data_IF_710251820658
#
_entry.id   IF_710251820658
#
_cell.length_a   1.000
_cell.length_b   1.000
_cell.length_c   1.000
_cell.angle_alpha   90.00
_cell.angle_beta   90.00
_cell.angle_gamma   90.00
#
_symmetry.space_group_name_H-M   'P 1'
#
loop_
_entity.id
_entity.type
_entity.pdbx_description
1 polymer ?
#
# COMPACT_ATOMS: atom_id res chain seq x y z
N UNK A 1 -36.87 -26.83 8.43
CA UNK A 1 -36.00 -26.14 9.44
C UNK A 1 -35.38 -25.00 8.54
N UNK A 2 -35.02 -23.98 8.40
CA UNK A 2 -34.43 -23.26 7.85
C UNK A 2 -32.96 -22.83 8.70
N UNK A 3 -31.95 -23.02 8.06
CA UNK A 3 -30.93 -22.01 8.54
C UNK A 3 -30.64 -21.11 8.00
N UNK A 4 -31.00 -19.70 8.02
CA UNK A 4 -30.89 -18.33 7.57
C UNK A 4 -29.34 -18.38 8.30
N UNK A 5 -28.27 -18.06 6.87
CA UNK A 5 -27.22 -17.64 7.33
C UNK A 5 -27.16 -16.79 7.29
N UNK A 6 -27.19 -15.41 8.41
CA UNK A 6 -27.17 -13.96 8.34
C UNK A 6 -25.95 -13.82 7.87
N UNK A 7 -25.52 -13.23 6.81
CA UNK A 7 -24.45 -12.99 6.59
C UNK A 7 -23.85 -11.92 6.69
N UNK A 8 -23.37 -11.80 8.08
CA UNK A 8 -22.74 -10.88 9.19
C UNK A 8 -21.98 -9.60 8.45
N UNK A 9 -22.58 -8.52 8.60
CA UNK A 9 -22.11 -7.13 7.93
C UNK A 9 -20.99 -7.00 8.35
N UNK A 10 -19.62 -6.65 8.16
CA UNK A 10 -18.36 -6.28 8.27
C UNK A 10 -18.73 -5.37 7.50
N UNK A 11 -18.67 -4.16 8.04
CA UNK A 11 -17.91 -1.96 7.56
C UNK A 11 -17.01 -1.97 7.53
N UNK A 12 -16.33 -1.58 6.74
CA UNK A 12 -15.07 -0.54 6.66
C UNK A 12 -15.26 1.01 6.45
N UNK A 13 -15.02 1.83 7.27
CA UNK A 13 -14.73 2.94 6.62
C UNK A 13 -13.66 3.88 6.62
N UNK A 14 -13.62 4.60 5.68
CA UNK A 14 -12.38 5.00 5.27
C UNK A 14 -12.95 7.07 5.83
N UNK A 15 -11.86 7.62 6.58
CA UNK A 15 -12.16 9.27 6.74
C UNK A 15 -11.08 10.20 6.79
N UNK A 16 -11.04 10.80 6.12
CA UNK A 16 -10.15 12.12 6.20
C UNK A 16 -9.41 12.05 7.40
N UNK A 17 -7.97 12.41 8.09
CA UNK A 17 -7.30 12.95 9.32
C UNK A 17 -6.58 14.02 8.52
N UNK A 18 -6.93 15.42 9.41
CA UNK A 18 -6.09 16.27 9.02
C UNK A 18 -4.80 16.50 9.52
N UNK A 19 -3.27 16.53 8.36
CA UNK A 19 -2.55 16.84 8.78
C UNK A 19 -2.10 18.08 9.38
N UNK A 20 -1.67 17.88 10.75
CA UNK A 20 -1.03 18.55 11.73
C UNK A 20 0.46 19.05 11.69
N UNK A 21 1.13 19.95 12.18
CA UNK A 21 2.85 20.75 12.19
C UNK A 21 3.29 19.73 13.24
N UNK A 22 2.53 19.14 13.82
CA UNK A 22 3.41 17.92 14.54
C UNK A 22 3.76 16.84 13.79
N UNK A 23 2.77 16.14 12.55
CA UNK A 23 3.14 15.35 11.54
C UNK A 23 4.23 15.62 10.29
N UNK A 24 4.60 16.65 10.42
CA UNK A 24 5.80 17.31 9.45
C UNK A 24 7.08 16.50 9.59
N UNK A 25 7.16 16.24 11.14
CA UNK A 25 8.75 15.29 11.32
C UNK A 25 8.44 13.58 10.83
N UNK A 26 7.24 13.39 11.10
CA UNK A 26 6.94 12.08 10.62
C UNK A 26 6.70 11.71 9.01
N UNK A 27 6.62 12.82 8.43
CA UNK A 27 6.53 12.82 6.86
C UNK A 27 7.76 12.97 6.10
N UNK A 28 8.88 13.81 6.87
CA UNK A 28 10.00 13.73 6.11
C UNK A 28 10.77 12.14 6.66
N UNK A 29 10.40 12.20 7.55
CA UNK A 29 10.59 10.06 7.85
C UNK A 29 10.22 9.53 6.75
N UNK A 30 9.28 9.43 6.63
CA UNK A 30 8.35 8.62 5.70
C UNK A 30 9.16 9.02 4.14
N UNK A 31 9.08 10.03 3.81
CA UNK A 31 9.64 10.99 2.30
C UNK A 31 11.62 10.43 2.13
N UNK A 32 12.17 10.52 2.99
CA UNK A 32 13.71 10.26 3.63
C UNK A 32 14.02 8.27 3.23
N UNK A 33 12.86 7.88 3.65
CA UNK A 33 13.02 6.25 3.65
C UNK A 33 12.55 5.58 2.71
N UNK A 34 11.30 6.26 1.93
CA UNK A 34 10.88 5.84 0.42
C UNK A 34 12.17 6.03 -0.40
N UNK A 35 12.98 6.77 -1.05
CA UNK A 35 14.23 6.98 -1.80
C UNK A 35 15.11 5.22 -1.17
N UNK A 36 15.15 5.11 0.04
CA UNK A 36 16.07 3.94 0.60
C UNK A 36 15.34 2.73 0.06
N UNK A 37 13.61 2.40 0.07
CA UNK A 37 12.89 1.75 -0.63
C UNK A 37 13.36 1.34 -2.01
N UNK A 38 13.52 2.13 -2.93
CA UNK A 38 13.46 1.98 -4.27
C UNK A 38 14.99 1.51 -4.48
N UNK A 39 16.37 1.77 -3.62
CA UNK A 39 17.31 1.17 -3.77
C UNK A 39 17.60 -0.30 -3.51
N UNK A 40 16.48 -0.37 -2.38
CA UNK A 40 16.57 -1.95 -1.64
C UNK A 40 15.54 -2.76 -2.68
N UNK A 41 14.59 -2.14 -3.54
CA UNK A 41 13.83 -3.10 -4.73
C UNK A 41 14.25 -4.52 -5.29
N UNK A 42 15.11 -3.79 -5.82
CA UNK A 42 15.75 -4.90 -6.37
C UNK A 42 16.56 -5.94 -5.82
N UNK A 43 17.58 -5.94 -4.68
CA UNK A 43 17.98 -6.40 -3.41
C UNK A 43 16.83 -7.38 -2.64
N UNK A 44 15.73 -7.16 -3.16
CA UNK A 44 14.47 -7.94 -1.89
C UNK A 44 14.39 -8.45 -3.29
N UNK A 45 13.74 -8.55 -4.41
CA UNK A 45 13.35 -9.35 -5.11
C UNK A 45 14.56 -10.61 -5.54
N UNK A 46 15.79 -10.04 -5.84
CA UNK A 46 16.97 -10.79 -6.13
C UNK A 46 16.95 -12.09 -5.12
N UNK A 47 17.00 -11.94 -3.60
CA UNK A 47 16.77 -12.50 -2.70
C UNK A 47 16.02 -13.28 -2.46
N UNK A 48 14.22 -13.08 -2.72
CA UNK A 48 13.95 -14.16 -3.18
C UNK A 48 13.48 -15.24 -4.04
N UNK A 49 14.59 -14.52 -5.20
CA UNK A 49 14.45 -15.17 -6.14
C UNK A 49 15.38 -16.26 -5.72
N UNK A 50 16.63 -15.73 -5.44
CA UNK A 50 17.85 -17.15 -4.79
C UNK A 50 17.66 -17.96 -3.29
N UNK A 51 16.07 -18.08 -2.80
CA UNK A 51 15.68 -18.92 -2.05
C UNK A 51 16.65 -18.88 -0.87
N UNK A 52 16.92 -17.75 -0.88
CA UNK A 52 18.13 -17.45 0.72
C UNK A 52 17.45 -17.60 2.11
N UNK A 53 15.70 -17.77 2.15
CA UNK A 53 14.91 -17.73 3.10
C UNK A 53 15.11 -16.18 3.94
N UNK A 54 16.10 -15.20 3.83
CA UNK A 54 16.26 -13.98 4.29
C UNK A 54 15.03 -13.08 3.76
N UNK A 55 14.25 -13.14 3.04
CA UNK A 55 13.70 -11.82 2.51
C UNK A 55 12.35 -12.53 3.31
N UNK A 56 11.80 -11.74 4.16
CA UNK A 56 10.73 -11.44 5.53
C UNK A 56 9.62 -10.38 4.49
N UNK A 57 8.59 -11.04 4.08
CA UNK A 57 7.33 -10.02 3.74
C UNK A 57 6.57 -10.82 2.74
N UNK A 58 5.78 -10.03 2.01
CA UNK A 58 4.20 -10.89 1.76
C UNK A 58 4.58 -10.38 -0.02
N UNK A 59 4.70 -11.59 -0.68
CA UNK A 59 5.05 -11.31 -2.09
C UNK A 59 3.71 -11.24 -3.06
N UNK A 60 4.09 -10.83 -4.26
CA UNK A 60 2.76 -11.19 -5.76
C UNK A 60 3.36 -10.49 -6.21
N UNK A 61 3.06 -11.42 -7.42
CA UNK A 61 4.08 -11.72 -9.35
C UNK A 61 2.88 -12.13 -10.19
N UNK A 62 2.84 -11.29 -11.37
CA UNK A 62 2.04 -11.74 -12.22
C UNK A 62 2.42 -11.24 -13.60
N UNK A 63 2.58 -11.50 -14.43
CA UNK A 63 2.85 -11.33 -15.87
C UNK A 63 1.37 -10.55 -16.66
N UNK A 64 1.50 -9.66 -17.37
CA UNK A 64 0.15 -8.87 -17.87
C UNK A 64 0.06 -8.68 -19.31
N UNK A 65 -0.57 -9.16 -20.18
CA UNK A 65 -0.57 -9.16 -22.01
C UNK A 65 -1.11 -7.40 -22.12
N UNK A 66 -0.43 -6.09 -21.30
CA UNK A 66 -0.58 -4.95 -21.21
C UNK A 66 1.14 -4.38 -21.24
N UNK A 67 0.73 -3.08 -21.86
CA UNK A 67 2.12 -2.41 -21.90
C UNK A 67 2.80 -2.10 -20.85
N UNK A 68 3.65 -1.45 -20.50
CA UNK A 68 4.58 -1.38 -19.18
C UNK A 68 3.83 0.13 -18.54
N UNK A 69 3.54 1.26 -19.33
CA UNK A 69 3.04 2.22 -18.96
C UNK A 69 1.70 2.11 -18.20
N UNK A 70 0.61 1.71 -18.88
CA UNK A 70 -0.91 0.92 -18.62
C UNK A 70 -1.13 0.41 -17.68
N UNK A 71 0.29 -1.01 -17.54
CA UNK A 71 0.14 -1.63 -16.20
C UNK A 71 0.64 -0.85 -15.20
N UNK A 72 1.87 0.10 -15.25
CA UNK A 72 2.11 1.21 -14.25
C UNK A 72 1.28 2.05 -13.77
N UNK A 73 0.79 3.05 -14.43
CA UNK A 73 -0.90 3.79 -14.36
C UNK A 73 -1.86 2.90 -13.33
N UNK A 74 -2.08 1.65 -13.69
CA UNK A 74 -3.23 1.38 -12.78
C UNK A 74 -2.20 0.25 -11.44
N UNK A 75 -1.31 0.43 -11.63
CA UNK A 75 -0.91 -0.42 -10.25
C UNK A 75 -0.45 0.77 -9.33
N UNK A 76 -0.78 2.36 -9.86
CA UNK A 76 0.02 3.23 -9.34
C UNK A 76 -2.17 3.67 -8.54
N UNK A 77 -2.29 3.67 -9.70
CA UNK A 77 -3.80 4.13 -8.82
C UNK A 77 -4.47 3.13 -8.19
N UNK A 78 -4.41 1.80 -8.11
CA UNK A 78 -4.69 1.22 -7.21
C UNK A 78 -3.63 0.92 -5.39
N UNK A 79 -3.03 1.42 -5.79
CA UNK A 79 -2.03 1.43 -4.86
C UNK A 79 -2.22 2.92 -4.32
N UNK A 80 -1.54 3.98 -4.78
CA UNK A 80 -0.91 5.19 -4.36
C UNK A 80 -2.43 6.40 -4.54
N UNK A 81 -3.76 6.02 -4.91
CA UNK A 81 -4.47 6.34 -5.37
C UNK A 81 -5.79 5.89 -4.14
N UNK A 82 -5.34 4.56 -3.45
CA UNK A 82 -6.79 3.95 -3.14
C UNK A 82 -8.33 5.02 -1.92
N UNK A 83 -7.52 6.22 -1.77
CA UNK A 83 -8.11 6.85 -0.64
C UNK A 83 -9.48 7.85 -1.70
N UNK A 84 -8.78 8.26 -3.11
CA UNK A 84 -9.58 8.59 -4.22
C UNK A 84 -10.53 8.09 -4.98
N UNK A 85 -11.23 7.03 -4.12
CA UNK A 85 -12.82 6.47 -4.92
C UNK A 85 -13.70 7.76 -4.95
N UNK A 86 -14.20 8.41 -6.28
CA UNK A 86 -14.71 9.29 -6.47
C UNK A 86 -15.44 10.50 -5.27
N UNK A 87 -15.68 10.16 -4.15
CA UNK A 87 -16.13 10.84 -3.07
C UNK A 87 -15.49 11.81 -1.90
N UNK A 88 -13.91 11.87 -2.24
CA UNK A 88 -13.20 12.38 -1.15
C UNK A 88 -12.14 13.28 -2.24
N UNK A 89 -12.24 14.48 -2.84
CA UNK A 89 -11.33 14.94 -3.32
C UNK A 89 -10.70 15.80 -2.40
N UNK A 90 -9.58 16.09 -1.49
CA UNK A 90 -9.02 16.79 -0.69
C UNK A 90 -7.67 16.67 -1.03
N UNK A 91 -7.32 18.20 -1.91
CA UNK A 91 -5.55 18.98 -1.85
C UNK A 91 -5.21 19.15 -0.83
N UNK A 92 -4.36 18.24 -0.39
CA UNK A 92 -3.69 18.90 0.56
C UNK A 92 -2.07 19.29 -0.23
N UNK A 93 -1.16 20.34 0.57
CA UNK A 93 -0.73 21.24 -0.32
C UNK A 93 0.82 20.66 -1.50
N UNK A 94 0.13 20.47 -3.19
CA UNK A 94 1.59 20.49 -3.71
C UNK A 94 2.32 21.73 -3.37
N UNK A 95 3.03 21.61 -2.37
CA UNK A 95 4.13 23.11 -2.73
C UNK A 95 5.41 22.77 -4.08
N UNK A 96 4.57 23.04 -4.97
CA UNK A 96 5.10 23.07 -6.30
C UNK A 96 6.64 24.18 -6.22
N UNK A 97 7.64 23.50 -6.18
CA UNK A 97 8.39 24.27 -6.66
C UNK A 97 8.77 24.24 -8.00
N UNK A 98 8.09 24.13 -9.43
CA UNK A 98 7.98 24.63 -9.99
C UNK A 98 8.80 25.72 -10.68
N UNK A 99 9.94 25.88 -10.78
CA UNK A 99 10.88 27.05 -11.60
C UNK A 99 11.08 26.61 -12.86
N UNK A 100 10.86 24.93 -13.19
CA UNK A 100 10.86 25.01 -14.47
C UNK A 100 9.90 24.35 -15.70
N UNK A 101 9.82 24.71 -16.73
CA UNK A 101 8.48 24.27 -17.33
C UNK A 101 8.73 23.23 -18.20
N UNK A 102 8.85 22.09 -17.06
CA UNK A 102 8.42 20.51 -16.96
C UNK A 102 7.44 20.30 -16.74
N UNK A 103 6.67 19.33 -17.44
CA UNK A 103 5.39 18.91 -16.91
C UNK A 103 5.73 18.26 -15.51
N UNK A 104 5.15 18.96 -15.00
CA UNK A 104 4.60 18.30 -13.43
C UNK A 104 4.23 16.89 -13.53
N UNK A 105 5.15 15.52 -13.27
CA UNK A 105 4.98 14.63 -13.31
C UNK A 105 4.59 14.39 -11.37
N UNK A 106 3.68 14.20 -11.16
CA UNK A 106 3.17 13.62 -9.90
C UNK A 106 3.42 12.93 -9.36
N UNK A 107 4.97 12.28 -9.26
CA UNK A 107 5.30 10.97 -9.00
C UNK A 107 5.25 10.64 -7.67
N UNK A 108 5.04 11.60 -6.79
CA UNK A 108 4.63 11.19 -5.66
C UNK A 108 3.20 11.68 -4.92
N UNK A 109 2.99 11.15 -3.61
CA UNK A 109 1.92 10.75 -3.01
C UNK A 109 1.88 10.68 -0.93
N UNK A 110 1.86 12.27 -0.83
CA UNK A 110 1.60 11.92 0.53
C UNK A 110 -0.11 11.86 1.01
N UNK A 111 0.15 11.20 2.17
CA UNK A 111 -1.27 10.88 2.98
C UNK A 111 -1.33 10.52 4.24
N UNK A 112 -2.71 11.14 4.62
CA UNK A 112 -2.95 10.85 6.22
C UNK A 112 -4.84 10.40 6.43
N UNK A 113 -5.14 9.40 6.78
CA UNK A 113 -6.28 8.78 6.94
C UNK A 113 -6.43 7.89 8.16
N UNK A 114 -7.81 7.88 8.25
CA UNK A 114 -8.04 7.03 9.27
C UNK A 114 -9.13 6.06 8.59
N UNK A 115 -8.99 4.26 9.35
CA UNK A 115 -9.60 3.27 8.78
C UNK A 115 -10.04 2.92 10.07
N UNK A 116 -11.87 3.17 10.29
CA UNK A 116 -12.36 2.55 10.76
C UNK A 116 -12.96 0.72 10.37
N UNK A 117 -12.98 -0.13 11.20
CA UNK A 117 -13.33 -1.59 11.07
C UNK A 117 -14.52 -1.80 12.21
N UNK A 118 -15.69 -2.10 11.41
CA UNK A 118 -16.91 -2.88 12.91
C UNK A 118 -17.13 -3.76 12.22
N UNK A 119 -16.94 -4.84 12.75
CA UNK A 119 -18.24 -6.19 13.10
C UNK A 119 -17.88 -6.81 14.35
N UNK A 120 -19.35 -7.31 14.58
CA UNK A 120 -19.52 -7.78 15.99
C UNK A 120 -18.39 -8.08 17.19
N UNK A 121 -17.42 -8.38 16.54
CA UNK A 121 -16.43 -9.00 17.43
C UNK A 121 -14.85 -8.27 17.26
N UNK A 122 -14.93 -7.27 15.87
CA UNK A 122 -13.76 -6.74 15.55
C UNK A 122 -13.89 -4.95 15.42
N UNK A 123 -14.18 -4.78 16.64
CA UNK A 123 -14.04 -2.70 16.50
C UNK A 123 -12.41 -2.56 16.31
N UNK A 124 -11.91 -1.64 14.97
CA UNK A 124 -10.61 -1.21 15.35
C UNK A 124 -11.07 0.14 14.57
N UNK A 125 -9.67 0.83 14.95
CA UNK A 125 -9.54 1.95 14.32
C UNK A 125 -8.19 2.47 14.26
N UNK A 126 -7.61 2.99 13.16
CA UNK A 126 -6.42 2.82 12.74
C UNK A 126 -5.87 4.40 11.92
N UNK A 127 -4.91 5.49 12.43
CA UNK A 127 -4.29 6.07 11.23
C UNK A 127 -3.54 5.92 10.71
N UNK A 128 -3.70 5.98 9.70
CA UNK A 128 -2.47 5.70 8.51
C UNK A 128 -1.79 7.27 7.95
N UNK A 129 -0.56 7.07 8.25
CA UNK A 129 0.32 8.27 7.33
C UNK A 129 1.26 7.19 6.40
N UNK A 130 1.37 7.76 4.51
CA UNK A 130 2.06 7.07 4.20
C UNK A 130 2.33 7.89 2.69
N UNK A 131 3.87 7.39 2.45
CA UNK A 131 4.30 8.19 0.96
C UNK A 131 4.47 7.50 0.43
N UNK A 132 4.30 7.35 -1.05
CA UNK A 132 4.48 6.72 -2.17
C UNK A 132 5.25 7.60 -3.58
N UNK A 133 6.27 6.88 -4.00
CA UNK A 133 6.34 7.34 -4.85
C UNK A 133 7.25 6.34 -5.69
N UNK A 134 6.48 6.95 -7.17
CA UNK A 134 7.01 6.71 -8.67
C UNK A 134 8.45 6.84 -9.09
N UNK A 135 9.19 6.12 -9.35
CA UNK A 135 10.37 6.20 -10.28
C UNK A 135 10.54 5.25 -11.39
N UNK A 136 10.61 6.07 -12.61
CA UNK A 136 10.55 5.69 -14.17
C UNK A 136 12.24 5.87 -14.49
N UNK A 137 12.50 4.61 -15.33
CA UNK A 137 13.55 4.31 -15.80
C UNK A 137 13.12 3.95 -17.11
N UNK A 138 14.47 3.50 -17.87
CA UNK A 138 14.32 3.16 -18.96
C UNK A 138 13.70 1.64 -20.17
N UNK A 139 13.57 0.79 -19.01
CA UNK A 139 13.05 -0.62 -19.15
C UNK A 139 12.60 -0.89 -17.84
N UNK A 140 11.91 -0.31 -16.83
CA UNK A 140 11.41 -0.78 -15.93
C UNK A 140 10.22 0.78 -15.20
N UNK A 141 9.53 0.53 -14.47
CA UNK A 141 8.45 1.29 -13.40
C UNK A 141 9.00 0.91 -11.64
N UNK A 142 9.53 1.21 -10.92
CA UNK A 142 9.26 1.03 -9.34
C UNK A 142 8.09 2.14 -8.72
N UNK A 143 7.06 1.66 -8.12
CA UNK A 143 6.58 2.27 -7.01
C UNK A 143 6.96 1.44 -5.81
N UNK A 144 7.55 2.59 -4.69
CA UNK A 144 8.12 2.28 -3.62
C UNK A 144 7.52 3.20 -2.72
N UNK A 145 6.71 2.63 -1.30
CA UNK A 145 6.44 3.16 -0.01
C UNK A 145 6.89 3.18 1.35
N UNK A 146 6.31 4.12 1.94
CA UNK A 146 6.55 4.20 3.33
C UNK A 146 5.78 4.34 4.21
N UNK A 147 4.98 3.95 4.95
CA UNK A 147 3.78 3.83 5.92
C UNK A 147 4.31 3.64 7.78
N UNK A 148 3.18 4.58 8.49
CA UNK A 148 2.95 4.31 9.44
C UNK A 148 1.78 4.59 9.59
N UNK A 149 1.41 2.95 10.47
CA UNK A 149 -0.11 2.61 11.11
C UNK A 149 -0.49 2.61 12.80
N UNK A 150 -0.71 3.71 13.08
CA UNK A 150 -0.65 3.64 14.70
C UNK A 150 -2.41 3.32 15.27
N UNK A 151 -2.68 2.14 15.46
CA UNK A 151 -3.58 1.82 16.02
C UNK A 151 -4.42 2.80 17.20
N UNK A 152 -5.60 2.79 17.20
CA UNK A 152 -6.36 4.13 18.24
C UNK A 152 -7.35 3.40 18.91
N UNK A 153 -7.43 2.03 18.41
CA UNK A 153 -9.09 1.22 19.34
C UNK A 153 -8.49 0.05 18.19
N UNK A 154 -8.25 -0.83 19.40
CA UNK A 154 -8.77 -2.42 18.65
C UNK A 154 -9.55 -3.27 20.24
N UNK A 155 -10.93 -4.07 19.55
CA UNK A 155 -11.57 -4.66 20.46
C UNK A 155 -12.25 -3.76 21.73
N UNK A 156 -12.24 -2.65 21.40
CA UNK A 156 -13.27 -2.09 21.86
C UNK A 156 -12.13 -1.26 23.18
N UNK A 157 -10.92 -1.53 22.82
CA UNK A 157 -9.92 -0.70 23.84
C UNK A 157 -9.18 0.22 23.72
N UNK A 158 -9.30 1.41 23.75
CA UNK A 158 -8.28 2.85 23.36
C UNK A 158 -6.47 1.99 23.01
N UNK A 159 -6.00 2.27 22.14
CA UNK A 159 -4.66 1.85 21.98
C UNK A 159 -3.35 3.32 22.08
N UNK A 160 -2.42 3.24 22.67
CA UNK A 160 -1.60 4.18 22.84
C UNK A 160 0.23 3.51 22.57
N UNK A 161 0.99 3.54 22.17
CA UNK A 161 2.42 3.79 22.10
C UNK A 161 2.56 2.48 21.32
N UNK A 162 1.88 1.93 20.61
CA UNK A 162 2.21 0.91 19.29
C UNK A 162 1.89 1.25 18.26
N UNK A 163 2.79 1.18 17.47
CA UNK A 163 3.10 1.56 15.52
C UNK A 163 3.17 0.42 14.86
N UNK A 164 2.81 0.22 13.68
CA UNK A 164 3.45 -0.42 13.00
C UNK A 164 3.73 0.38 11.75
N UNK A 165 5.25 -0.06 11.70
CA UNK A 165 5.74 0.53 9.83
C UNK A 165 5.86 -0.24 9.05
N UNK A 166 5.23 -0.52 7.45
CA UNK A 166 4.94 -0.25 6.78
C UNK A 166 6.25 -0.28 5.76
N UNK A 167 6.62 -0.89 4.99
CA UNK A 167 7.35 -0.64 3.82
C UNK A 167 7.55 -1.62 2.39
N UNK A 168 7.52 -1.66 1.55
CA UNK A 168 6.95 -2.20 0.42
C UNK A 168 7.73 -1.48 -1.22
N UNK A 169 7.58 -2.34 -1.91
CA UNK A 169 7.91 -1.84 -3.48
C UNK A 169 6.85 -2.71 -4.51
N UNK A 170 6.63 -2.45 -5.53
CA UNK A 170 6.30 -2.57 -6.64
C UNK A 170 7.34 -2.38 -7.66
N UNK A 171 7.84 -3.74 -8.27
CA UNK A 171 9.00 -3.22 -9.77
C UNK A 171 8.14 -3.94 -11.23
N UNK A 172 8.06 -3.33 -12.23
CA UNK A 172 7.21 -3.39 -13.21
C UNK A 172 8.22 -3.42 -14.33
N UNK A 173 8.23 -4.28 -15.02
CA UNK A 173 9.05 -4.51 -16.40
C UNK A 173 8.63 -5.27 -17.25
N UNK A 174 9.11 -4.84 -18.63
CA UNK A 174 9.08 -6.15 -19.31
C UNK A 174 9.16 -7.30 -19.22
N UNK A 175 8.57 -8.24 -19.63
CA UNK A 175 8.83 -10.36 -18.75
C UNK A 175 9.73 -10.30 -20.24
N UNK A 176 10.57 -10.98 -19.61
CA UNK A 176 12.11 -11.86 -19.97
C UNK A 176 11.07 -13.19 -21.11
N UNK A 177 10.00 -13.46 -20.67
CA UNK A 177 9.56 -14.32 -21.73
C UNK A 177 8.55 -13.58 -22.85
N UNK A 178 8.80 -13.39 -23.69
CA UNK A 178 7.84 -12.68 -24.73
C UNK A 178 8.03 -13.90 -25.66
N UNK A 179 6.92 -14.24 -26.44
CA UNK A 179 6.26 -14.95 -27.70
C UNK A 179 6.28 -13.90 -29.01
N UNK A 180 7.13 -13.81 -30.26
CA UNK A 180 6.96 -12.97 -31.02
C UNK A 180 5.41 -12.49 -31.04
N UNK A 181 5.46 -11.03 -31.09
CA UNK A 181 4.18 -10.56 -30.97
C UNK A 181 3.30 -10.17 -29.86
N UNK A 182 4.14 -10.72 -28.62
CA UNK A 182 3.41 -10.26 -27.71
C UNK A 182 3.98 -8.95 -26.47
N UNK A 183 3.38 -8.40 -25.88
CA UNK A 183 4.03 -7.07 -25.60
C UNK A 183 3.42 -7.83 -23.62
N UNK A 184 4.36 -7.81 -22.86
CA UNK A 184 3.80 -8.64 -21.55
C UNK A 184 4.91 -8.13 -20.54
N UNK A 185 4.03 -7.23 -19.47
CA UNK A 185 4.51 -6.68 -18.61
C UNK A 185 4.98 -7.37 -17.36
N UNK A 186 5.87 -7.70 -16.77
CA UNK A 186 5.64 -8.25 -15.69
C UNK A 186 5.91 -7.32 -14.43
N UNK A 187 4.79 -7.28 -13.53
CA UNK A 187 4.91 -6.95 -12.31
C UNK A 187 5.09 -7.63 -11.09
N UNK A 188 6.27 -7.24 -10.24
CA UNK A 188 6.30 -8.20 -8.55
C UNK A 188 6.10 -7.17 -7.78
N UNK A 189 5.04 -7.57 -6.75
CA UNK A 189 4.86 -6.74 -5.32
C UNK A 189 5.91 -7.55 -4.16
N UNK A 190 5.88 -6.16 -3.49
CA UNK A 190 6.57 -7.09 -1.97
C UNK A 190 6.40 -6.02 -0.63
N UNK A 191 5.79 -6.39 0.25
CA UNK A 191 6.00 -5.22 1.62
C UNK A 191 6.14 -6.18 2.76
N UNK A 192 6.55 -5.60 4.23
CA UNK A 192 6.73 -6.02 5.08
C UNK A 192 5.87 -5.14 5.96
N UNK A 193 5.08 -5.57 7.34
CA UNK A 193 4.63 -4.42 8.42
C UNK A 193 5.23 -5.42 9.55
N UNK A 194 5.82 -4.43 9.95
CA UNK A 194 7.05 -4.52 11.80
C UNK A 194 6.51 -3.69 12.44
N UNK A 195 5.70 -4.30 13.52
CA UNK A 195 5.40 -3.39 14.93
C UNK A 195 6.81 -2.76 15.40
N UNK A 196 6.53 -1.51 15.68
CA UNK A 196 7.01 -0.61 16.73
C UNK A 196 6.64 -0.44 18.36
N UNK A 197 7.72 -0.99 19.08
CA UNK A 197 6.91 -0.47 20.31
C UNK A 197 7.17 1.05 20.80
N UNK A 198 6.74 1.48 20.74
CA UNK A 198 7.26 3.59 21.19
C UNK A 198 6.82 3.60 22.72
N UNK A 199 8.05 3.04 22.83
CA UNK A 199 8.72 3.75 24.93
C UNK A 199 7.75 2.39 25.54
N UNK A 200 8.04 2.60 26.96
CA UNK A 200 7.08 1.39 27.85
C UNK A 200 5.52 1.51 27.71
N UNK A 201 5.48 0.64 26.84
CA UNK A 201 4.00 0.03 27.04
C UNK A 201 3.69 -0.65 28.63
N UNK A 202 2.43 0.39 29.00
CA UNK A 202 2.37 -0.41 30.29
C UNK A 202 1.80 -1.97 30.01
N UNK A 203 2.51 -2.51 31.23
CA UNK A 203 2.64 -3.58 31.70
C UNK A 203 1.40 -4.44 31.65
N UNK A 204 0.13 -3.77 31.07
CA UNK A 204 -1.00 -4.23 30.62
C UNK A 204 -1.21 -4.68 29.17
N UNK A 205 -0.51 -4.82 28.38
CA UNK A 205 -0.72 -5.20 26.89
C UNK A 205 -0.04 -6.71 27.08
N UNK A 206 -1.33 -8.01 27.40
CA UNK A 206 -0.46 -8.98 27.24
C UNK A 206 -0.08 -9.47 26.06
N UNK A 207 1.19 -10.09 25.23
CA UNK A 207 1.67 -10.64 24.48
C UNK A 207 0.76 -11.06 23.95
N UNK A 208 -0.29 -12.33 24.08
CA UNK A 208 -1.29 -12.25 23.18
C UNK A 208 -2.10 -11.20 22.70
N UNK A 209 -2.50 -10.08 23.28
CA UNK A 209 -2.98 -8.74 22.83
C UNK A 209 -2.36 -8.37 21.75
N UNK A 210 -1.13 -8.13 21.57
CA UNK A 210 -0.24 -7.53 20.28
C UNK A 210 -0.04 -8.73 19.42
N UNK A 211 -0.08 -9.57 19.59
CA UNK A 211 0.37 -10.59 18.85
C UNK A 211 -1.17 -10.77 17.71
N UNK A 212 -2.35 -10.83 18.72
CA UNK A 212 -3.82 -10.78 18.09
C UNK A 212 -3.78 -9.21 17.30
N UNK A 213 -3.35 -8.33 17.68
CA UNK A 213 -3.05 -6.59 16.70
C UNK A 213 -2.67 -6.92 15.91
N UNK A 214 -1.30 -7.34 16.01
CA UNK A 214 -0.19 -7.47 15.04
C UNK A 214 -1.09 -8.73 13.26
N UNK A 215 -1.56 -9.87 14.22
CA UNK A 215 -2.03 -10.80 13.18
C UNK A 215 -3.20 -9.87 12.28
N UNK A 216 -4.04 -9.22 12.76
CA UNK A 216 -5.46 -8.38 12.40
C UNK A 216 -4.78 -7.18 11.23
N UNK A 217 -3.50 -6.81 11.62
CA UNK A 217 -2.90 -5.80 10.92
C UNK A 217 -2.78 -6.95 9.60
N UNK A 218 -1.43 -7.40 9.71
CA UNK A 218 -1.10 -8.76 8.38
C UNK A 218 -2.25 -8.96 7.87
N UNK A 219 -3.50 -9.52 8.21
CA UNK A 219 -4.55 -9.80 7.25
C UNK A 219 -5.00 -9.07 6.95
N UNK A 220 -5.26 -8.10 7.34
CA UNK A 220 -5.57 -6.59 5.80
C UNK A 220 -5.00 -6.34 4.62
N UNK A 221 -3.54 -7.31 4.71
CA UNK A 221 -2.66 -6.98 3.50
C UNK A 221 -2.24 -7.68 3.08
N UNK A 222 -2.69 -8.03 1.71
CA UNK A 222 -2.29 -8.77 0.66
C UNK A 222 -2.34 -8.66 -0.53
N UNK A 223 -0.65 -8.99 -0.99
CA UNK A 223 0.00 -8.41 -2.06
C UNK A 223 -0.62 -9.37 -3.39
N UNK A 224 -1.66 -10.45 -3.10
CA UNK A 224 -2.33 -11.32 -4.55
C UNK A 224 -3.59 -10.39 -4.38
N UNK A 225 -4.28 -9.79 -3.52
CA UNK A 225 -5.74 -9.08 -3.43
C UNK A 225 -4.72 -7.96 -4.50
N UNK A 226 -3.97 -6.66 -3.88
CA UNK A 226 -3.46 -6.18 -4.82
C UNK A 226 -3.62 -6.44 -6.07
N UNK A 227 -2.47 -7.30 -6.35
CA UNK A 227 -2.50 -7.99 -7.51
C UNK A 227 -3.32 -7.85 -8.50
N UNK A 228 -4.53 -9.03 -7.93
CA UNK A 228 -5.63 -8.69 -8.64
C UNK A 228 -7.09 -7.43 -8.71
N UNK A 229 -7.07 -6.34 -8.11
CA UNK A 229 -7.45 -5.40 -8.19
C UNK A 229 -6.79 -4.84 -9.50
N UNK A 230 -5.06 -4.70 -9.53
CA UNK A 230 -4.65 -4.12 -10.94
C UNK A 230 -5.29 -4.86 -12.09
N UNK A 231 -5.44 -6.01 -12.07
CA UNK A 231 -5.85 -7.13 -12.95
C UNK A 231 -7.19 -6.41 -13.41
N UNK A 232 -8.10 -6.21 -12.17
CA UNK A 232 -9.45 -5.97 -12.68
C UNK A 232 -9.64 -4.68 -13.56
N UNK A 233 -8.62 -3.56 -12.87
CA UNK A 233 -8.54 -2.28 -13.55
C UNK A 233 -8.07 -2.32 -15.14
N UNK A 234 -6.92 -3.12 -15.22
CA UNK A 234 -6.94 -3.33 -16.63
C UNK A 234 -7.45 -3.42 -17.67
N UNK A 235 -8.36 -4.82 -17.08
CA UNK A 235 -9.25 -5.79 -17.84
C UNK A 235 -10.56 -4.38 -18.41
N UNK A 236 -10.75 -3.34 -17.17
CA UNK A 236 -12.30 -3.07 -17.32
C UNK A 236 -11.37 -1.66 -18.27
N UNK A 237 -10.72 -1.16 -18.25
CA UNK A 237 -10.18 0.00 -19.16
C UNK A 237 -9.84 -0.34 -20.43
N UNK A 238 -9.34 -2.11 -20.56
CA UNK A 238 -9.52 -2.39 -21.89
C UNK A 238 -11.05 -2.67 -22.80
N UNK A 239 -11.67 -3.46 -21.50
CA UNK A 239 -12.90 -3.26 -22.22
C UNK A 239 -14.16 -2.51 -22.75
N UNK A 240 -13.45 -1.17 -21.79
CA UNK A 240 -14.20 0.45 -22.16
C UNK A 240 -13.52 1.04 -23.18
N UNK A 241 -12.64 0.93 -23.60
CA UNK A 241 -11.76 1.27 -25.10
C UNK A 241 -12.40 0.15 -26.19
N UNK A 242 -12.95 -1.04 -26.11
CA UNK A 242 -13.08 -1.68 -27.53
C UNK A 242 -15.00 -1.40 -28.00
N UNK A 243 -15.62 -0.83 -26.57
CA UNK A 243 -16.81 -0.31 -26.81
C UNK A 243 -16.99 1.08 -27.45
N UNK A 244 -16.31 1.53 -27.54
CA UNK A 244 -16.28 3.29 -28.32
C UNK A 244 -15.66 3.30 -29.86
#
# INVERSE_FOLDING_TARGET
METSLTTEKRTRRVHLVPVDEADQAVFQELDVGVDTMYHEAEKVFYQADAGDGACIGVFGDKAFPFDLHLTAQAAWRCLAHTFQHEKFNFSYHRERRLDTGDIARDDTVVESFGVEIKAPERIADFRIKQVFRQFVEQDRIVIAWRSFIDPAEFKGQPLQGIRFQEKGSVVIRPSKVQAPDSVLTQLRIWHVITPETLGNTKERDSSQFIQELTDFVLGGSSSASTVQMIENMLVEQATKRVLV
#
